data_IF_608164088794
#
_entry.id   IF_608164088794
#
_cell.length_a   1.000
_cell.length_b   1.000
_cell.length_c   1.000
_cell.angle_alpha   90.00
_cell.angle_beta   90.00
_cell.angle_gamma   90.00
#
_symmetry.space_group_name_H-M   'P 1'
#
loop_
_entity.id
_entity.type
_entity.pdbx_description
1 polymer ?
#
# COMPACT_ATOMS: atom_id res chain seq x y z
N UNK A 1 -23.99 6.67 13.88
CA UNK A 1 -23.65 5.56 13.59
C UNK A 1 -22.31 5.80 13.23
N UNK A 2 -21.84 3.97 13.51
CA UNK A 2 -21.02 3.67 13.55
C UNK A 2 -20.07 3.78 12.09
N UNK A 3 -18.60 4.61 12.50
CA UNK A 3 -17.84 4.60 10.31
C UNK A 3 -17.69 3.25 9.73
N UNK A 4 -17.91 3.42 9.01
CA UNK A 4 -17.68 2.18 7.73
C UNK A 4 -16.06 1.66 8.25
N UNK A 5 -15.79 0.40 7.86
CA UNK A 5 -14.85 -0.22 8.05
C UNK A 5 -13.61 -0.67 6.76
N UNK A 6 -12.47 0.26 6.95
CA UNK A 6 -11.98 0.50 5.96
C UNK A 6 -10.45 -0.58 6.74
N UNK A 7 -10.11 -1.43 5.42
CA UNK A 7 -8.87 -2.30 5.93
C UNK A 7 -7.57 -2.10 4.60
N UNK A 8 -6.58 -1.73 4.74
CA UNK A 8 -5.34 -1.89 3.94
C UNK A 8 -4.17 -2.17 4.88
N UNK A 9 -3.28 -3.24 3.74
CA UNK A 9 -2.19 -3.56 4.28
C UNK A 9 -0.74 -2.84 3.29
N UNK A 10 0.50 -3.20 3.83
CA UNK A 10 1.42 -2.90 3.36
C UNK A 10 2.87 -3.84 3.53
N UNK A 11 3.04 -4.49 2.68
CA UNK A 11 4.20 -5.83 2.72
C UNK A 11 5.42 -4.99 3.23
N UNK A 12 6.33 -5.39 4.54
CA UNK A 12 7.34 -4.57 4.88
C UNK A 12 8.91 -5.46 3.82
N UNK A 13 8.53 -5.21 2.81
CA UNK A 13 9.50 -5.69 1.56
C UNK A 13 9.43 -4.65 0.40
N UNK A 14 10.88 -4.49 0.30
CA UNK A 14 11.79 -2.76 -0.19
C UNK A 14 11.09 -1.76 0.39
N UNK A 15 11.88 -0.64 -0.17
CA UNK A 15 11.74 0.89 0.55
C UNK A 15 10.18 1.33 -0.45
N UNK A 16 10.10 1.98 0.52
CA UNK A 16 8.52 3.03 0.26
C UNK A 16 8.84 4.07 -0.87
N UNK A 17 8.32 4.40 -1.73
CA UNK A 17 8.51 5.52 -2.54
C UNK A 17 7.60 6.64 -2.16
N UNK A 18 8.01 7.76 -3.19
CA UNK A 18 7.05 8.97 -3.42
C UNK A 18 5.95 8.52 -4.08
N UNK A 19 5.41 7.74 -4.79
CA UNK A 19 4.31 6.94 -5.48
C UNK A 19 3.57 6.35 -4.33
N UNK A 20 3.70 5.50 -3.47
CA UNK A 20 3.06 5.06 -1.97
C UNK A 20 3.17 6.51 -1.33
N UNK A 21 3.47 7.33 -1.09
CA UNK A 21 3.01 8.07 -0.01
C UNK A 21 2.18 9.08 -0.83
N UNK A 22 2.25 9.46 -2.25
CA UNK A 22 1.08 10.26 -2.85
C UNK A 22 -0.03 9.84 -3.32
N UNK A 23 0.39 8.87 -3.81
CA UNK A 23 -1.27 7.89 -4.28
C UNK A 23 -1.91 6.54 -2.98
N UNK A 24 -1.18 6.71 -1.72
CA UNK A 24 -1.79 5.92 -1.27
C UNK A 24 -1.87 6.49 0.42
N UNK A 25 -0.76 6.88 1.04
CA UNK A 25 -0.68 7.09 2.59
C UNK A 25 -1.15 8.47 2.82
N UNK A 26 -0.84 9.38 1.78
CA UNK A 26 -1.77 10.39 2.18
C UNK A 26 -3.23 10.55 2.20
N UNK A 27 -3.92 9.65 1.14
CA UNK A 27 -4.78 9.48 1.46
C UNK A 27 -5.66 8.80 2.58
N UNK A 28 -5.09 7.69 3.09
CA UNK A 28 -5.15 6.81 4.01
C UNK A 28 -5.17 8.09 5.62
N UNK A 29 -4.31 9.16 5.57
CA UNK A 29 -4.27 10.24 6.72
C UNK A 29 -5.54 10.63 6.43
N UNK A 30 -6.22 11.62 5.80
CA UNK A 30 -7.73 11.70 5.45
C UNK A 30 -8.49 10.98 6.16
N UNK A 31 -8.53 9.63 5.32
CA UNK A 31 -9.92 8.74 5.46
C UNK A 31 -10.09 8.54 7.03
N UNK A 32 -9.32 8.56 8.03
CA UNK A 32 -9.21 8.74 9.21
C UNK A 32 -10.17 9.22 10.37
N UNK A 33 -10.64 10.38 9.13
CA UNK A 33 -11.68 11.09 9.82
C UNK A 33 -13.17 10.45 9.83
N UNK A 34 -13.68 9.72 8.51
CA UNK A 34 -14.79 9.54 8.19
C UNK A 34 -14.62 8.29 8.14
N UNK A 35 -13.82 7.36 8.40
CA UNK A 35 -13.74 5.62 8.22
C UNK A 35 -13.08 5.26 9.48
N UNK A 36 -13.71 4.15 10.01
CA UNK A 36 -12.69 3.65 11.29
C UNK A 36 -11.51 2.53 10.40
N UNK A 37 -10.16 3.31 10.29
CA UNK A 37 -9.00 2.48 9.51
C UNK A 37 -8.30 1.02 10.08
N UNK A 38 -8.20 0.41 9.52
CA UNK A 38 -7.42 -0.62 9.99
C UNK A 38 -6.03 -0.86 9.21
N UNK A 39 -5.35 -0.74 9.47
CA UNK A 39 -3.58 -0.59 8.85
C UNK A 39 -2.94 -1.68 9.52
N UNK A 40 -2.66 -2.63 8.29
CA UNK A 40 -1.60 -3.93 8.54
C UNK A 40 0.29 -3.72 8.12
N UNK A 41 0.30 -4.35 8.84
CA UNK A 41 1.64 -4.34 8.02
C UNK A 41 1.88 -5.61 7.98
N UNK A 42 1.84 -6.50 6.55
CA UNK A 42 1.40 -7.87 6.24
C UNK A 42 2.64 -8.23 5.90
N UNK A 43 3.89 -9.37 7.30
CA UNK A 43 5.04 -9.64 7.41
C UNK A 43 4.54 -10.89 6.45
N UNK A 44 3.24 -11.57 6.88
CA UNK A 44 3.26 -13.12 6.54
C UNK A 44 3.20 -13.19 4.74
N UNK A 45 2.87 -12.35 4.22
CA UNK A 45 2.82 -12.04 2.63
C UNK A 45 4.51 -12.04 2.34
N UNK A 46 4.83 -11.30 3.37
CA UNK A 46 6.15 -11.34 3.09
C UNK A 46 7.15 -11.81 2.91
N UNK A 47 6.77 -13.29 3.54
CA UNK A 47 7.87 -14.71 3.57
C UNK A 47 7.27 -15.31 2.38
N UNK A 48 6.08 -15.19 1.33
CA UNK A 48 6.25 -15.63 0.38
C UNK A 48 7.09 -15.74 -0.80
N UNK A 49 8.14 -14.77 -0.31
CA UNK A 49 9.60 -14.57 -1.02
C UNK A 49 10.72 -14.79 -0.12
N UNK A 50 11.76 -15.34 -0.05
CA UNK A 50 12.52 -15.71 0.91
C UNK A 50 13.14 -14.68 1.47
N UNK A 51 13.38 -14.24 2.55
CA UNK A 51 13.61 -13.01 3.25
C UNK A 51 15.09 -13.51 4.63
N UNK A 52 15.52 -12.30 4.37
CA UNK A 52 16.83 -12.31 5.26
C UNK A 52 15.93 -11.92 6.70
N UNK A 53 16.00 -12.44 8.02
CA UNK A 53 15.36 -12.20 9.17
C UNK A 53 15.48 -10.91 9.70
N UNK A 54 17.05 -10.75 9.46
CA UNK A 54 17.07 -8.81 10.13
C UNK A 54 16.61 -7.87 9.61
N UNK A 55 16.89 -8.36 8.08
CA UNK A 55 16.12 -7.09 7.11
C UNK A 55 14.55 -6.90 6.93
N UNK A 56 14.14 -8.40 7.57
CA UNK A 56 12.27 -8.30 7.55
C UNK A 56 11.85 -7.57 8.96
N UNK A 57 12.68 -7.94 9.90
CA UNK A 57 12.70 -7.22 11.38
C UNK A 57 12.69 -5.97 10.90
N UNK A 58 13.99 -5.46 10.56
CA UNK A 58 13.66 -3.94 10.34
C UNK A 58 12.94 -3.30 9.02
N UNK A 59 13.09 -3.93 8.40
CA UNK A 59 11.22 -3.70 7.23
C UNK A 59 10.02 -3.49 7.94
N UNK A 60 10.03 -3.89 8.72
CA UNK A 60 8.43 -4.06 9.37
C UNK A 60 8.56 -3.07 10.77
N UNK A 61 10.08 -2.81 11.24
CA UNK A 61 9.17 -1.61 12.02
C UNK A 61 9.73 -0.20 11.08
N UNK A 62 10.73 -0.25 10.50
CA UNK A 62 10.70 0.79 9.21
C UNK A 62 9.45 1.49 8.71
N UNK A 63 8.10 0.51 8.24
CA UNK A 63 6.74 0.39 7.60
C UNK A 63 6.15 1.03 8.39
N UNK A 64 5.98 0.40 10.28
CA UNK A 64 5.69 1.58 11.08
C UNK A 64 5.98 2.79 11.48
N UNK A 65 7.15 3.12 11.12
CA UNK A 65 7.70 4.28 11.88
C UNK A 65 6.87 5.31 10.83
N UNK A 66 7.29 4.77 9.41
CA UNK A 66 6.94 5.89 8.38
C UNK A 66 5.39 5.98 8.35
N UNK A 67 4.54 4.83 9.19
CA UNK A 67 2.80 5.28 8.90
C UNK A 67 2.84 6.63 9.92
N UNK A 68 3.71 6.32 11.12
CA UNK A 68 3.28 7.44 11.93
C UNK A 68 4.14 8.55 11.76
N UNK A 69 5.33 8.39 10.94
CA UNK A 69 5.88 9.58 10.30
C UNK A 69 5.12 10.61 9.06
N UNK A 70 4.03 9.67 8.40
CA UNK A 70 3.38 10.12 7.40
C UNK A 70 2.15 10.80 8.28
N UNK A 71 1.66 10.72 9.17
CA UNK A 71 0.79 11.09 10.33
C UNK A 71 -0.80 10.24 10.29
N UNK A 72 -0.80 8.51 10.17
CA UNK A 72 -1.49 7.54 10.87
C UNK A 72 -1.31 7.60 12.25
N UNK A 73 -2.34 8.34 12.84
CA UNK A 73 -2.86 8.21 14.62
C UNK A 73 -2.67 7.11 15.07
N UNK A 74 -2.38 6.00 15.84
CA UNK A 74 -2.88 5.04 16.03
C UNK A 74 -4.10 5.47 17.49
N UNK A 75 -4.16 6.57 17.83
CA UNK A 75 -5.23 6.58 18.40
C UNK A 75 -6.67 6.83 17.54
N UNK A 76 -6.50 6.71 16.37
CA UNK A 76 -7.52 7.01 15.50
C UNK A 76 -8.04 5.44 14.74
N UNK A 77 -6.95 5.06 14.27
CA UNK A 77 -6.78 3.96 13.63
C UNK A 77 -6.04 3.10 14.58
N UNK A 78 -6.49 1.53 13.96
CA UNK A 78 -5.68 0.52 14.27
C UNK A 78 -4.58 0.55 13.64
N UNK A 79 -3.23 -0.23 14.02
CA UNK A 79 -2.25 -0.03 13.60
C UNK A 79 -1.53 -1.40 14.14
N UNK A 80 -1.15 -2.59 13.58
CA UNK A 80 -0.74 -3.74 14.04
C UNK A 80 -0.05 -4.66 12.94
N UNK A 81 1.12 -5.73 13.63
CA UNK A 81 1.31 -6.54 12.58
C UNK A 81 0.77 -8.00 12.52
N UNK A 82 0.86 -8.14 11.07
CA UNK A 82 -0.08 -9.39 10.76
C UNK A 82 0.42 -10.74 11.94
N UNK A 83 0.97 -10.80 11.78
CA UNK A 83 1.85 -12.28 12.51
C UNK A 83 1.15 -12.01 14.33
N UNK A 84 1.33 -10.89 14.32
CA UNK A 84 0.54 -10.78 16.03
C UNK A 84 -0.60 -11.01 16.48
N UNK A 85 -1.54 -12.10 15.08
CA UNK A 85 -2.75 -11.94 15.02
C UNK A 85 -3.52 -12.86 14.55
N UNK A 86 -3.04 -14.14 15.07
CA UNK A 86 -3.02 -15.48 14.68
C UNK A 86 -4.39 -15.86 13.74
N UNK A 87 -5.38 -15.49 13.96
CA UNK A 87 -6.51 -15.44 13.73
C UNK A 87 -6.91 -15.47 12.39
N UNK A 88 -5.78 -14.71 11.45
CA UNK A 88 -5.63 -14.55 10.08
C UNK A 88 -5.03 -15.50 9.30
N UNK A 89 -3.89 -16.09 10.36
CA UNK A 89 -3.89 -17.80 9.41
C UNK A 89 -4.69 -18.69 9.86
N UNK A 90 -5.70 -18.71 10.88
CA UNK A 90 -6.52 -19.43 11.25
C UNK A 90 -7.45 -19.15 10.19
N UNK A 91 -8.12 -18.43 10.31
CA UNK A 91 -9.45 -18.10 8.72
C UNK A 91 -8.87 -18.59 7.28
N UNK A 92 -7.64 -17.99 7.39
CA UNK A 92 -6.89 -18.58 5.83
C UNK A 92 -7.23 -19.93 5.70
N UNK A 93 -6.65 -20.85 6.70
CA UNK A 93 -7.09 -22.38 6.40
C UNK A 93 -8.23 -22.45 6.03
N UNK A 94 -9.28 -22.25 7.19
CA UNK A 94 -10.95 -22.23 6.92
C UNK A 94 -11.38 -22.29 4.97
N UNK A 95 -10.72 -20.51 4.96
CA UNK A 95 -11.55 -20.58 3.59
C UNK A 95 -10.87 -20.97 2.54
N UNK A 96 -9.01 -21.89 2.71
CA UNK A 96 -8.85 -22.72 2.12
C UNK A 96 -9.45 -23.82 1.37
N UNK A 97 -10.36 -24.38 2.18
CA UNK A 97 -11.36 -25.65 1.98
C UNK A 97 -12.69 -25.15 1.35
N UNK A 98 -12.91 -23.45 1.15
CA UNK A 98 -14.23 -22.55 0.08
C UNK A 98 -13.60 -22.20 -0.86
N UNK A 99 -12.42 -22.32 -1.60
CA UNK A 99 -11.72 -21.94 -2.28
C UNK A 99 -11.40 -22.63 -3.48
N UNK A 100 -11.74 -22.83 -4.69
CA UNK A 100 -11.32 -23.88 -5.72
C UNK A 100 -9.90 -23.73 -6.38
N UNK A 101 -9.38 -24.72 -6.45
CA UNK A 101 -8.07 -24.18 -6.59
C UNK A 101 -7.69 -24.24 -8.45
N UNK A 102 -9.03 -24.04 -9.42
CA UNK A 102 -9.23 -23.83 -10.68
C UNK A 102 -9.13 -22.14 -10.47
N UNK A 103 -9.70 -21.82 -9.67
CA UNK A 103 -10.06 -20.34 -9.48
C UNK A 103 -8.39 -19.57 -9.41
N UNK A 104 -7.78 -19.95 -8.49
CA UNK A 104 -6.23 -19.91 -8.28
C UNK A 104 -5.49 -20.13 -8.85
N UNK A 105 -5.47 -20.93 -10.13
CA UNK A 105 -4.46 -21.23 -11.14
C UNK A 105 -4.56 -20.39 -12.10
N UNK A 106 -5.95 -19.14 -11.75
CA UNK A 106 -6.36 -18.63 -13.18
C UNK A 106 -5.59 -17.04 -12.46
N UNK A 107 -5.20 -16.78 -11.07
CA UNK A 107 -4.52 -15.74 -10.87
C UNK A 107 -3.34 -15.05 -11.61
N UNK A 108 -3.53 -13.98 -12.08
CA UNK A 108 -2.40 -13.16 -13.32
C UNK A 108 -1.21 -13.17 -12.03
N UNK A 109 -1.03 -12.81 -10.99
CA UNK A 109 -0.23 -12.19 -10.14
C UNK A 109 0.55 -14.10 -9.57
N UNK A 110 0.21 -14.97 -9.64
CA UNK A 110 0.47 -16.26 -9.89
C UNK A 110 1.51 -16.43 -10.47
N UNK A 111 0.70 -16.45 -12.24
CA UNK A 111 1.42 -16.74 -12.91
C UNK A 111 2.71 -15.80 -13.30
N UNK A 112 2.75 -14.22 -13.02
CA UNK A 112 3.61 -13.64 -12.74
C UNK A 112 4.86 -13.78 -11.99
N UNK A 113 4.34 -13.95 -10.89
CA UNK A 113 5.55 -14.19 -9.97
C UNK A 113 6.12 -15.38 -9.86
N UNK A 114 5.59 -16.28 -10.40
CA UNK A 114 6.13 -17.65 -10.41
C UNK A 114 6.92 -17.66 -11.83
N UNK A 115 7.19 -16.56 -12.78
CA UNK A 115 8.14 -16.52 -13.74
C UNK A 115 8.77 -15.82 -13.42
N UNK A 116 8.82 -14.82 -12.72
CA UNK A 116 10.31 -14.28 -11.65
C UNK A 116 10.72 -15.09 -10.98
N UNK A 117 10.22 -15.86 -10.36
CA UNK A 117 11.15 -16.55 -8.83
C UNK A 117 11.16 -17.94 -9.29
N UNK A 118 10.88 -18.46 -10.50
CA UNK A 118 10.91 -19.99 -11.30
C UNK A 118 11.34 -21.42 -10.01
N UNK A 119 12.95 -20.66 -9.55
CA UNK A 119 13.46 -21.68 -8.52
C UNK A 119 13.17 -21.98 -7.27
N UNK A 120 11.92 -20.74 -6.94
CA UNK A 120 11.67 -20.96 -5.44
C UNK A 120 9.66 -20.71 -5.36
N UNK A 121 9.15 -21.86 -6.04
CA UNK A 121 7.71 -21.50 -6.08
C UNK A 121 7.46 -22.53 -5.23
N UNK A 122 6.74 -21.62 -4.37
CA UNK A 122 6.17 -22.34 -3.06
C UNK A 122 4.96 -21.99 -2.92
N UNK A 123 4.11 -23.19 -2.04
CA UNK A 123 2.96 -22.91 -2.05
C UNK A 123 1.98 -21.38 -1.36
N UNK A 124 2.91 -20.85 -0.34
CA UNK A 124 2.44 -19.68 -0.25
C UNK A 124 2.45 -18.67 -0.74
N UNK A 125 3.08 -18.51 -2.26
CA UNK A 125 3.00 -17.84 -3.50
C UNK A 125 1.80 -17.97 -4.33
N UNK A 126 1.62 -19.56 -4.05
CA UNK A 126 0.11 -19.49 -4.51
C UNK A 126 -1.19 -19.53 -3.78
N UNK A 127 -0.80 -19.65 -2.43
CA UNK A 127 -1.89 -19.40 -1.59
C UNK A 127 -2.36 -17.88 -0.97
N UNK A 128 -1.41 -17.23 -1.06
CA UNK A 128 -1.27 -15.54 -0.47
C UNK A 128 -2.60 -15.41 -0.70
N UNK A 129 -2.98 -15.24 -2.03
CA UNK A 129 -4.94 -14.57 -2.39
C UNK A 129 -5.75 -15.06 -1.39
N UNK A 130 -5.99 -15.92 -0.62
CA UNK A 130 -6.70 -16.63 0.36
C UNK A 130 -6.60 -16.35 1.96
N UNK A 131 -5.23 -16.26 2.00
CA UNK A 131 -4.82 -15.58 3.38
C UNK A 131 -4.55 -13.95 3.02
N UNK A 132 -5.28 -13.09 2.54
CA UNK A 132 -5.30 -11.41 1.90
C UNK A 132 -7.37 -11.74 2.13
N UNK A 133 -7.62 -12.61 1.52
CA UNK A 133 -9.36 -12.48 2.05
C UNK A 133 -8.96 -13.12 3.37
N UNK A 134 -8.71 -13.66 4.17
CA UNK A 134 -9.11 -13.79 5.27
C UNK A 134 -8.41 -12.38 6.35
N UNK A 135 -7.58 -11.64 6.00
CA UNK A 135 -6.94 -10.47 6.40
C UNK A 135 -8.50 -9.41 5.91
N UNK A 136 -9.10 -8.86 5.11
CA UNK A 136 -9.96 -8.57 4.90
C UNK A 136 -11.56 -8.90 5.81
N UNK A 137 -11.80 -10.02 5.47
CA UNK A 137 -13.03 -10.69 5.80
C UNK A 137 -12.87 -11.07 7.47
N UNK A 138 -12.01 -10.92 7.90
CA UNK A 138 -11.93 -11.28 9.90
C UNK A 138 -12.12 -9.64 10.23
N UNK A 139 -12.17 -8.30 9.69
CA UNK A 139 -12.06 -7.25 10.54
C UNK A 139 -13.83 -6.58 9.85
N UNK A 140 -14.28 -7.31 8.77
CA UNK A 140 -15.76 -7.11 8.41
C UNK A 140 -15.49 -6.56 7.61
N UNK A 141 -14.76 -5.41 6.97
CA UNK A 141 -14.07 -4.75 5.81
C UNK A 141 -15.10 -4.38 4.75
N UNK A 142 -15.67 -3.23 4.84
CA UNK A 142 -16.77 -2.81 3.78
C UNK A 142 -16.44 -2.00 2.64
N UNK A 143 -14.71 -1.68 2.68
CA UNK A 143 -14.35 -1.44 0.75
C UNK A 143 -12.67 -1.30 1.56
N UNK A 144 -11.87 -1.56 0.62
CA UNK A 144 -10.84 -1.79 0.74
C UNK A 144 -10.02 -1.11 -0.10
N UNK A 145 -8.98 0.33 -0.21
CA UNK A 145 -8.30 0.51 -1.08
C UNK A 145 -7.38 -0.29 -1.65
N UNK A 146 -7.56 -0.40 -3.11
CA UNK A 146 -6.31 -1.34 -4.23
C UNK A 146 -6.30 -0.82 -4.93
N UNK A 147 -4.93 -0.79 -5.86
CA UNK A 147 -4.93 -0.67 -6.95
C UNK A 147 -4.99 -1.47 -7.95
N UNK A 148 -4.95 -1.10 -9.32
CA UNK A 148 -5.16 -2.06 -10.14
C UNK A 148 -4.92 -2.96 -10.25
N UNK A 149 -3.50 -3.46 -10.24
CA UNK A 149 -3.17 -5.02 -10.23
C UNK A 149 -3.50 -5.97 -8.68
N UNK A 150 -4.41 -5.35 -7.91
CA UNK A 150 -4.65 -5.79 -6.73
C UNK A 150 -6.75 -6.65 -6.94
N UNK A 151 -6.94 -5.68 -7.79
CA UNK A 151 -8.54 -5.66 -8.17
C UNK A 151 -8.86 -7.10 -8.25
N UNK A 152 -8.04 -8.41 -8.79
CA UNK A 152 -8.61 -9.64 -9.57
C UNK A 152 -8.30 -10.27 -7.60
N UNK A 153 -7.43 -9.98 -6.90
CA UNK A 153 -7.58 -10.62 -5.50
C UNK A 153 -8.90 -10.05 -4.32
N UNK A 154 -9.49 -8.86 -4.67
CA UNK A 154 -11.14 -8.84 -4.36
C UNK A 154 -11.99 -9.29 -5.01
N UNK A 155 -11.63 -9.08 -6.24
CA UNK A 155 -12.93 -9.69 -6.85
C UNK A 155 -13.24 -11.58 -5.60
N UNK A 156 -11.52 -12.41 -6.17
CA UNK A 156 -11.61 -13.77 -5.25
C UNK A 156 -12.08 -13.66 -3.76
N UNK A 157 -12.19 -12.68 -3.18
CA UNK A 157 -12.14 -12.26 -1.79
C UNK A 157 -13.94 -12.21 -1.89
N UNK A 158 -14.12 -11.02 -2.66
CA UNK A 158 -15.54 -11.50 -2.38
C UNK A 158 -16.51 -12.87 -2.72
N UNK A 159 -15.91 -13.54 -3.97
CA UNK A 159 -16.23 -14.54 -4.77
C UNK A 159 -16.48 -15.71 -3.10
N UNK A 160 -14.97 -15.70 -2.56
CA UNK A 160 -15.22 -16.61 -1.20
C UNK A 160 -16.04 -16.60 -0.03
N UNK A 161 -16.18 -14.95 0.33
CA UNK A 161 -17.38 -14.36 0.69
C UNK A 161 -18.44 -14.66 0.71
N UNK A 162 -19.06 -14.65 -0.63
CA UNK A 162 -20.14 -14.79 -1.37
C UNK A 162 -20.99 -16.80 -0.80
N UNK A 163 -20.11 -17.38 -1.06
CA UNK A 163 -19.91 -18.42 -1.30
C UNK A 163 -19.79 -18.91 -0.09
N UNK A 164 -19.44 -18.60 1.23
CA UNK A 164 -19.30 -18.85 2.18
C UNK A 164 -20.44 -18.54 3.08
N UNK A 165 -21.05 -17.17 2.48
CA UNK A 165 -22.47 -16.61 3.31
C UNK A 165 -23.36 -17.33 2.73
N UNK A 166 -23.87 -18.44 1.08
CA UNK A 166 -24.79 -18.68 0.84
C UNK A 166 -24.90 -19.69 1.67
N UNK A 167 -23.46 -20.69 2.27
CA UNK A 167 -23.82 -22.16 2.94
C UNK A 167 -24.18 -21.93 4.11
N UNK A 168 -23.42 -20.87 4.97
CA UNK A 168 -23.80 -20.50 6.43
C UNK A 168 -24.88 -19.28 6.59
N UNK A 169 -25.31 -18.76 5.86
CA UNK A 169 -25.84 -17.33 6.44
C UNK A 169 -24.81 -16.31 6.34
N UNK A 170 -25.31 -15.25 6.46
CA UNK A 170 -24.70 -13.95 6.58
C UNK A 170 -23.28 -13.48 7.49
N UNK A 171 -22.31 -14.70 7.15
CA UNK A 171 -21.00 -14.69 8.16
C UNK A 171 -20.08 -13.24 7.77
N UNK A 172 -19.73 -13.51 6.80
CA UNK A 172 -19.09 -12.04 6.02
C UNK A 172 -19.66 -11.21 5.16
N UNK A 173 -19.01 -9.69 5.85
CA UNK A 173 -19.34 -8.29 4.66
C UNK A 173 -18.72 -8.48 3.33
N UNK A 174 -19.47 -8.43 2.35
CA UNK A 174 -18.47 -8.97 0.83
C UNK A 174 -18.48 -7.54 0.74
N UNK A 175 -16.71 -7.43 0.27
CA UNK A 175 -16.16 -6.16 1.01
C UNK A 175 -16.39 -5.65 -0.76
N UNK A 176 -16.13 -4.35 -0.57
CA UNK A 176 -15.82 -3.30 -2.15
C UNK A 176 -15.14 -2.76 -2.28
N UNK A 177 -14.36 -2.54 -3.52
CA UNK A 177 -13.33 -1.52 -4.12
C UNK A 177 -13.84 -0.06 -3.20
N UNK A 178 -12.99 0.32 -2.71
CA UNK A 178 -12.79 1.88 -2.29
C UNK A 178 -12.68 2.73 -2.96
N UNK A 179 -13.41 3.85 -3.81
CA UNK A 179 -13.71 4.31 -4.85
C UNK A 179 -13.26 5.91 -4.57
N UNK A 180 -12.42 6.28 -3.69
CA UNK A 180 -11.83 7.48 -3.17
C UNK A 180 -11.68 7.99 -4.21
N UNK A 181 -11.03 9.84 -4.02
CA UNK A 181 -9.97 10.00 -4.53
C UNK A 181 -8.45 9.42 -4.93
N UNK A 182 -8.36 9.45 -6.27
CA UNK A 182 -7.22 8.52 -6.78
C UNK A 182 -6.57 9.13 -6.46
N UNK A 183 -5.50 8.80 -5.56
CA UNK A 183 -3.72 9.17 -5.27
C UNK A 183 -3.28 9.89 -6.47
N UNK A 184 -2.44 10.78 -6.76
CA UNK A 184 -1.87 10.82 -8.02
C UNK A 184 -0.72 9.51 -8.38
N UNK A 185 -0.45 9.49 -9.45
CA UNK A 185 -0.39 8.33 -10.22
C UNK A 185 1.35 8.90 -10.53
N UNK A 186 2.15 8.33 -9.65
CA UNK A 186 3.80 9.07 -10.37
C UNK A 186 3.86 7.83 -11.13
N UNK A 187 4.82 8.33 -12.32
CA UNK A 187 5.10 7.80 -13.47
C UNK A 187 7.24 7.86 -12.62
N UNK A 188 7.63 6.82 -13.02
CA UNK A 188 8.91 6.80 -13.39
C UNK A 188 9.90 7.75 -14.14
N UNK A 189 10.81 8.23 -13.49
CA UNK A 189 11.78 9.19 -13.60
C UNK A 189 12.30 9.26 -15.18
N UNK A 190 13.01 8.17 -15.53
CA UNK A 190 13.48 8.22 -16.67
C UNK A 190 12.50 7.38 -17.58
N UNK A 191 11.35 6.70 -17.35
CA UNK A 191 10.78 5.86 -18.00
C UNK A 191 9.07 6.41 -17.93
N UNK A 192 8.80 7.89 -17.99
CA UNK A 192 7.29 8.09 -17.26
C UNK A 192 6.38 7.28 -18.11
N UNK A 193 6.53 6.31 -19.06
CA UNK A 193 5.21 5.75 -19.42
C UNK A 193 4.92 4.27 -18.33
N UNK A 194 5.73 4.19 -17.86
CA UNK A 194 6.01 3.31 -16.75
C UNK A 194 5.39 3.69 -15.10
N UNK A 195 4.61 3.42 -14.27
CA UNK A 195 4.21 3.45 -12.99
C UNK A 195 6.14 3.17 -11.96
N UNK A 196 6.05 4.33 -11.52
CA UNK A 196 6.86 4.17 -10.10
C UNK A 196 6.94 2.97 -9.42
N UNK A 197 7.90 2.16 -9.83
CA UNK A 197 8.03 0.89 -8.61
C UNK A 197 8.96 0.70 -8.10
N UNK A 198 8.68 0.26 -6.41
CA UNK A 198 9.80 0.10 -5.27
C UNK A 198 10.88 -1.21 -5.97
N UNK A 199 10.09 -1.76 -7.19
CA UNK A 199 11.01 -2.95 -7.85
C UNK A 199 12.12 -2.63 -8.89
N UNK A 200 12.03 -1.51 -9.19
CA UNK A 200 12.86 -1.27 -10.54
C UNK A 200 14.09 -1.31 -10.68
N UNK A 201 15.21 -1.72 -11.41
CA UNK A 201 16.09 -2.35 -11.01
C UNK A 201 17.31 -0.88 -11.30
N UNK A 202 16.69 0.14 -12.06
CA UNK A 202 16.91 1.32 -12.38
C UNK A 202 16.36 2.33 -11.04
N UNK A 203 17.47 2.74 -9.71
CA UNK A 203 17.37 3.48 -9.29
C UNK A 203 17.18 4.82 -9.25
N UNK A 204 17.27 5.02 -10.83
CA UNK A 204 17.26 6.17 -11.44
C UNK A 204 15.90 6.86 -11.58
N UNK A 205 14.62 6.00 -11.78
CA UNK A 205 13.73 5.58 -11.89
C UNK A 205 12.86 6.11 -10.74
N UNK A 206 13.23 5.78 -9.88
CA UNK A 206 12.65 5.35 -7.91
C UNK A 206 13.35 6.92 -7.53
N UNK A 207 12.14 7.32 -6.58
CA UNK A 207 12.54 8.13 -5.50
C UNK A 207 11.99 7.55 -4.01
N UNK A 208 12.77 6.88 -3.09
CA UNK A 208 12.30 5.82 -2.04
C UNK A 208 12.29 7.34 -1.02
N UNK A 209 11.28 7.27 0.03
CA UNK A 209 11.26 8.01 1.22
C UNK A 209 11.93 8.48 2.24
N UNK A 210 13.26 7.37 2.21
CA UNK A 210 13.84 7.49 3.19
C UNK A 210 15.61 8.00 2.46
N UNK A 211 15.71 8.11 0.91
CA UNK A 211 16.26 8.78 0.12
C UNK A 211 17.37 9.64 0.69
N UNK A 212 18.40 10.09 0.51
CA UNK A 212 18.88 12.03 1.04
C UNK A 212 18.28 12.16 -0.16
N UNK A 213 17.73 13.68 0.48
CA UNK A 213 17.02 14.37 0.04
C UNK A 213 18.10 15.31 -1.50
N UNK A 214 19.33 15.20 -1.20
CA UNK A 214 20.36 16.55 -2.11
C UNK A 214 20.44 15.21 -3.27
N UNK A 215 20.44 13.77 -2.84
CA UNK A 215 20.65 12.98 -4.09
C UNK A 215 19.22 12.74 -5.15
N UNK A 216 18.05 13.14 -4.40
CA UNK A 216 16.45 13.25 -5.23
C UNK A 216 16.45 14.35 -5.98
N UNK A 217 17.05 15.17 -5.25
CA UNK A 217 17.06 16.64 -6.03
C UNK A 217 17.77 16.76 -7.14
N UNK A 218 19.32 15.63 -7.26
CA UNK A 218 20.01 15.50 -8.77
C UNK A 218 19.15 14.25 -9.68
N UNK A 219 18.70 13.04 -9.31
CA UNK A 219 17.48 12.32 -10.11
C UNK A 219 16.19 13.45 -10.79
N UNK A 220 15.67 13.98 -9.98
CA UNK A 220 14.89 14.67 -10.46
C UNK A 220 15.32 15.79 -11.72
N UNK A 221 16.09 16.85 -11.44
CA UNK A 221 16.54 17.29 -12.37
C UNK A 221 17.57 16.60 -13.83
N UNK A 222 17.69 15.59 -13.39
CA UNK A 222 17.97 14.36 -14.54
C UNK A 222 16.55 13.81 -15.13
N UNK A 223 15.64 13.74 -15.12
CA UNK A 223 14.18 13.56 -14.93
C UNK A 223 14.46 13.52 -16.39
N UNK A 224 13.58 12.75 -17.45
CA UNK A 224 13.10 13.26 -19.05
C UNK A 224 12.22 13.89 -19.29
N UNK A 225 12.09 14.52 -20.19
CA UNK A 225 11.22 15.87 -20.62
C UNK A 225 11.20 15.56 -21.99
N UNK A 226 10.43 15.90 -23.03
CA UNK A 226 10.28 16.11 -24.45
C UNK A 226 11.82 16.83 -24.91
N UNK A 227 11.49 16.69 -26.08
CA UNK A 227 12.50 17.64 -26.92
C UNK A 227 11.85 18.90 -27.69
N UNK A 228 10.87 19.56 -26.97
CA UNK A 228 10.07 20.72 -27.99
C UNK A 228 11.35 21.67 -27.93
N UNK A 229 11.29 22.74 -28.84
CA UNK A 229 12.05 24.12 -28.92
C UNK A 229 11.23 25.35 -29.28
N UNK A 230 10.95 26.13 -28.80
CA UNK A 230 10.88 26.60 -27.06
C UNK A 230 10.55 25.10 -26.74
N UNK A 231 10.74 24.74 -25.58
CA UNK A 231 9.98 23.90 -24.36
C UNK A 231 8.97 24.72 -23.78
N UNK A 232 7.71 24.17 -23.92
CA UNK A 232 6.41 23.89 -23.65
C UNK A 232 6.33 23.58 -22.34
N UNK A 233 6.18 23.99 -21.15
CA UNK A 233 5.32 22.90 -19.57
C UNK A 233 4.05 23.62 -19.87
N UNK A 234 3.59 22.22 -20.43
CA UNK A 234 2.18 21.90 -20.54
C UNK A 234 1.68 20.12 -20.11
N UNK A 235 0.32 19.88 -19.52
CA UNK A 235 0.27 18.46 -18.81
C UNK A 235 -0.65 17.91 -20.85
N UNK A 236 0.44 16.94 -20.66
CA UNK A 236 0.26 15.96 -21.92
C UNK A 236 0.66 14.46 -22.05
N UNK A 237 -0.05 13.75 -21.38
CA UNK A 237 0.60 12.32 -21.30
C UNK A 237 0.77 11.97 -22.55
N UNK A 238 0.49 11.71 -23.37
CA UNK A 238 0.72 10.87 -24.72
C UNK A 238 1.81 11.58 -25.21
N UNK A 239 2.04 13.22 -25.39
CA UNK A 239 3.18 13.34 -26.11
C UNK A 239 4.14 14.02 -25.39
N UNK A 240 3.71 14.41 -23.81
CA UNK A 240 4.86 14.88 -22.98
C UNK A 240 4.87 14.44 -21.31
N UNK A 241 4.87 13.19 -21.57
CA UNK A 241 4.76 12.49 -20.57
C UNK A 241 5.56 12.86 -19.66
N UNK A 242 7.14 13.06 -19.15
CA UNK A 242 7.54 13.61 -18.69
C UNK A 242 8.02 14.68 -18.07
N UNK A 243 7.08 15.72 -19.01
CA UNK A 243 6.68 17.47 -18.07
C UNK A 243 5.38 17.09 -17.08
N UNK A 244 4.11 15.90 -17.70
CA UNK A 244 3.32 15.73 -17.10
C UNK A 244 3.43 15.02 -15.88
N UNK A 245 4.64 13.79 -15.90
CA UNK A 245 4.68 13.34 -14.50
C UNK A 245 5.02 14.25 -13.45
N UNK A 246 6.19 15.66 -13.69
CA UNK A 246 6.53 16.38 -13.18
C UNK A 246 5.68 17.16 -12.86
N UNK A 247 4.52 17.56 -13.70
CA UNK A 247 3.27 18.63 -13.05
C UNK A 247 2.69 17.48 -12.40
N UNK A 248 2.52 16.48 -12.39
CA UNK A 248 1.27 15.67 -11.37
C UNK A 248 2.37 15.28 -9.91
N UNK A 249 3.43 15.33 -10.10
CA UNK A 249 4.67 15.23 -8.58
C UNK A 249 4.22 16.31 -7.60
N UNK A 250 4.76 17.73 -8.25
CA UNK A 250 4.25 18.85 -8.13
C UNK A 250 3.01 19.39 -7.51
N UNK A 251 1.59 19.03 -8.64
CA UNK A 251 0.51 18.97 -7.80
C UNK A 251 0.34 18.47 -6.57
N UNK A 252 0.88 16.77 -6.51
CA UNK A 252 0.38 16.62 -5.49
C UNK A 252 1.31 17.08 -4.12
N UNK A 253 2.39 17.20 -4.26
CA UNK A 253 2.74 18.00 -3.10
C UNK A 253 2.60 19.38 -2.64
N UNK A 254 2.76 20.48 -3.47
CA UNK A 254 2.03 21.72 -3.46
C UNK A 254 0.26 21.62 -3.07
N UNK A 255 -0.23 20.74 -3.58
CA UNK A 255 -1.44 20.92 -3.22
C UNK A 255 -2.43 21.89 -4.35
N UNK A 256 -1.12 22.39 -5.49
CA UNK A 256 -2.01 23.43 -6.57
C UNK A 256 -2.54 22.48 -7.70
N UNK A 257 -3.77 22.92 -8.54
CA UNK A 257 -3.76 22.38 -9.23
C UNK A 257 -2.47 22.17 -10.57
N UNK A 258 -2.98 21.22 -11.65
CA UNK A 258 -2.42 21.34 -12.63
C UNK A 258 -2.28 22.72 -13.86
N UNK A 259 -3.53 22.90 -13.66
CA UNK A 259 -3.76 24.53 -14.44
C UNK A 259 -3.30 25.68 -13.66
N UNK A 260 -3.26 25.58 -12.19
CA UNK A 260 -2.24 26.75 -11.51
C UNK A 260 -1.03 26.69 -12.11
N UNK A 261 -0.12 25.51 -11.74
CA UNK A 261 0.89 24.75 -12.30
C UNK A 261 1.35 25.54 -13.45
N UNK A 262 0.90 25.23 -14.60
CA UNK A 262 0.90 25.34 -16.15
C UNK A 262 0.96 26.80 -16.14
N UNK A 263 0.23 27.40 -15.64
CA UNK A 263 0.11 29.32 -15.70
C UNK A 263 1.21 29.65 -15.17
N UNK A 264 1.63 29.10 -13.88
CA UNK A 264 2.82 29.42 -13.35
C UNK A 264 4.44 28.82 -14.23
N UNK A 265 4.49 28.39 -15.21
CA UNK A 265 5.57 27.67 -15.63
C UNK A 265 5.31 28.58 -17.21
N UNK A 266 3.94 29.28 -17.40
CA UNK A 266 4.40 29.71 -18.50
C UNK A 266 5.85 30.31 -19.08
N UNK A 267 6.11 30.56 -20.49
CA UNK A 267 7.42 30.79 -20.83
C UNK A 267 8.24 30.19 -20.16
N UNK A 268 8.43 29.48 -19.34
CA UNK A 268 9.72 29.14 -18.18
C UNK A 268 10.29 27.87 -18.98
N UNK A 269 11.45 27.61 -18.94
CA UNK A 269 12.33 26.27 -19.56
C UNK A 269 12.42 25.22 -18.65
N UNK A 270 12.08 23.90 -18.80
CA UNK A 270 11.98 22.69 -18.28
C UNK A 270 12.78 22.88 -17.03
N UNK A 271 13.87 23.39 -16.84
CA UNK A 271 14.68 23.60 -15.80
C UNK A 271 14.24 24.27 -14.78
N UNK A 272 13.25 25.06 -14.68
CA UNK A 272 12.76 25.74 -13.93
C UNK A 272 11.51 24.79 -13.53
N UNK A 273 11.07 24.01 -13.88
CA UNK A 273 9.96 23.19 -13.50
C UNK A 273 11.05 22.10 -12.68
N UNK A 274 11.70 21.97 -13.12
CA UNK A 274 12.13 20.64 -12.48
C UNK A 274 12.78 21.05 -11.09
N UNK A 275 13.59 22.15 -11.06
CA UNK A 275 14.16 22.86 -9.72
C UNK A 275 13.02 23.16 -9.05
N UNK A 276 11.91 23.30 -9.43
CA UNK A 276 10.95 23.54 -8.37
C UNK A 276 10.37 22.19 -7.69
N UNK A 277 10.72 20.99 -8.86
CA UNK A 277 9.74 19.83 -8.38
C UNK A 277 10.97 19.48 -7.26
N UNK A 278 12.13 19.22 -7.61
CA UNK A 278 13.41 18.87 -6.70
C UNK A 278 13.43 19.73 -5.24
N UNK A 279 13.29 21.15 -5.06
CA UNK A 279 13.14 21.72 -4.05
C UNK A 279 11.98 21.50 -3.14
N UNK A 280 10.78 21.12 -3.71
CA UNK A 280 9.66 20.69 -3.09
C UNK A 280 9.47 19.32 -2.31
N UNK A 281 9.62 18.56 -3.18
CA UNK A 281 10.00 17.49 -2.80
C UNK A 281 11.23 16.72 -1.56
N UNK A 282 12.28 17.70 -2.14
CA UNK A 282 13.45 17.34 -0.90
C UNK A 282 12.74 17.60 0.20
N UNK A 283 12.34 18.89 0.50
CA UNK A 283 11.84 19.78 1.53
C UNK A 283 10.43 18.78 2.20
N UNK A 284 9.84 17.95 1.47
CA UNK A 284 8.82 17.21 1.81
C UNK A 284 9.58 16.23 2.47
N UNK A 285 10.31 15.30 1.58
CA UNK A 285 11.54 14.22 2.50
C UNK A 285 12.06 14.47 3.47
N UNK A 286 13.11 15.58 3.81
CA UNK A 286 13.69 15.83 5.07
C UNK A 286 12.82 16.00 6.03
N UNK A 287 11.48 16.70 5.88
CA UNK A 287 10.40 16.85 6.87
C UNK A 287 9.68 15.40 7.51
N UNK A 288 9.22 14.34 6.59
CA UNK A 288 8.99 13.13 6.54
C UNK A 288 10.38 12.37 7.32
N UNK A 289 11.36 12.57 7.08
CA UNK A 289 12.60 11.77 7.83
C UNK A 289 12.90 11.96 9.05
N UNK A 290 12.73 13.41 9.13
CA UNK A 290 13.24 14.07 10.62
C UNK A 290 11.80 13.55 11.43
N UNK A 291 10.60 13.00 11.34
CA UNK A 291 9.50 12.25 11.91
C UNK A 291 10.01 11.05 12.26
N UNK A 292 10.24 10.56 10.89
CA UNK A 292 10.85 9.08 10.91
C UNK A 292 11.82 8.42 11.73
N UNK A 293 12.88 9.25 12.17
CA UNK A 293 13.83 8.80 12.88
C UNK A 293 13.55 9.32 14.58
N UNK A 294 12.85 10.22 14.20
CA UNK A 294 11.68 10.65 16.05
C UNK A 294 11.48 8.83 16.10
N UNK A 295 10.16 8.67 15.60
CA UNK A 295 9.73 7.15 15.76
C UNK A 295 11.01 5.97 15.95
N UNK A 296 11.42 5.70 14.75
CA UNK A 296 12.09 4.59 14.60
C UNK A 296 13.08 4.72 15.82
N UNK A 297 13.35 5.64 16.42
CA UNK A 297 14.64 5.45 17.58
C UNK A 297 14.02 5.25 18.68
N UNK A 298 12.97 5.07 18.79
CA UNK A 298 11.82 4.58 19.86
C UNK A 298 11.53 3.48 20.05
N UNK A 299 12.12 2.74 19.68
CA UNK A 299 11.37 0.78 19.77
C UNK A 299 10.34 0.96 20.00
N UNK A 300 10.67 0.93 21.78
CA UNK A 300 9.33 0.96 23.22
C UNK A 300 8.95 1.10 22.68
N UNK A 301 7.96 2.62 22.29
CA UNK A 301 7.46 3.36 21.81
C UNK A 301 6.24 2.47 20.31
N UNK A 302 7.10 2.03 19.57
CA UNK A 302 6.65 1.36 18.76
C UNK A 302 6.04 -0.27 19.21
N UNK A 303 6.67 -0.58 19.86
CA UNK A 303 6.25 -2.26 20.31
C UNK A 303 5.44 -1.97 21.67
N UNK A 304 4.66 -0.70 21.51
CA UNK A 304 3.84 -0.42 22.91
C UNK A 304 2.60 -0.26 21.83
N UNK A 305 2.49 0.66 20.53
CA UNK A 305 1.70 0.77 19.74
C UNK A 305 1.59 -0.56 18.34
N UNK A 306 2.38 -1.22 18.68
CA UNK A 306 2.24 -2.85 17.88
C UNK A 306 1.48 -3.44 19.14
N UNK A 307 1.73 -3.73 19.95
CA UNK A 307 0.69 -4.52 21.39
C UNK A 307 -0.74 -3.78 21.34
N UNK A 308 -0.77 -2.56 21.47
CA UNK A 308 -2.08 -2.28 21.54
C UNK A 308 -2.71 -2.63 19.93
N UNK A 309 -2.15 -2.12 19.41
CA UNK A 309 -3.09 -2.67 17.72
C UNK A 309 -3.47 -4.07 17.44
N UNK A 310 -2.63 -4.92 18.11
CA UNK A 310 -2.81 -6.08 18.16
C UNK A 310 -3.92 -6.60 18.75
N UNK A 311 -4.35 -6.23 20.37
CA UNK A 311 -4.99 -6.38 21.30
C UNK A 311 -6.50 -5.82 20.24
N UNK A 312 -6.57 -4.56 19.82
CA UNK A 312 -7.56 -4.38 19.35
C UNK A 312 -7.91 -5.17 17.85
N UNK A 313 -6.55 -5.35 17.26
CA UNK A 313 -7.22 -6.25 15.99
C UNK A 313 -7.70 -7.73 15.98
N UNK A 314 -6.70 -7.97 17.61
CA UNK A 314 -7.54 -9.86 17.91
C UNK A 314 -9.08 -9.53 18.46
N UNK A 315 -9.60 -8.69 18.90
CA UNK A 315 -10.88 -8.55 19.38
C UNK A 315 -11.83 -8.90 18.46
N UNK A 316 -11.40 -8.26 17.46
CA UNK A 316 -12.28 -8.28 16.29
C UNK A 316 -12.50 -9.58 15.66
N UNK A 317 -10.95 -9.57 15.31
CA UNK A 317 -10.42 -11.10 14.71
C UNK A 317 -11.54 -12.18 15.07
N UNK A 318 -11.02 -12.23 16.30
CA UNK A 318 -11.98 -13.47 17.40
C UNK A 318 -13.31 -13.58 16.69
N UNK A 319 -13.95 -12.34 16.96
CA UNK A 319 -15.37 -12.08 17.07
C UNK A 319 -16.00 -12.55 15.70
N UNK A 320 -15.25 -12.55 14.60
CA UNK A 320 -15.87 -13.14 13.25
C UNK A 320 -14.86 -14.61 13.38
N UNK A 321 -14.05 -14.83 13.62
CA UNK A 321 -13.64 -16.13 13.62
C UNK A 321 -14.56 -17.31 14.35
N UNK A 322 -14.74 -16.86 15.40
CA UNK A 322 -15.66 -17.73 16.39
C UNK A 322 -17.07 -17.70 15.68
N UNK A 323 -17.35 -17.25 15.17
CA UNK A 323 -19.13 -16.91 14.04
C UNK A 323 -18.79 -18.02 13.38
N UNK A 324 -17.25 -18.24 12.54
CA UNK A 324 -16.71 -19.08 11.78
C UNK A 324 -16.97 -20.56 12.06
N UNK A 325 -16.23 -20.15 12.74
CA UNK A 325 -15.82 -21.93 13.76
C UNK A 325 -17.32 -22.30 14.09
N UNK A 326 -17.69 -21.61 14.59
CA UNK A 326 -19.66 -22.45 15.00
C UNK A 326 -20.36 -22.86 13.78
N UNK A 327 -20.22 -22.21 12.62
CA UNK A 327 -20.89 -22.15 11.54
C UNK A 327 -20.43 -23.52 10.67
N UNK A 328 -18.83 -23.72 10.90
CA UNK A 328 -18.40 -25.51 10.34
C UNK A 328 -18.67 -26.26 10.82
N UNK A 329 -19.09 -25.67 12.23
CA UNK A 329 -19.36 -27.35 13.53
C UNK A 329 -18.23 -27.45 14.05
N UNK A 330 -17.16 -26.59 14.36
CA UNK A 330 -16.03 -26.91 15.32
C UNK A 330 -16.82 -26.93 16.38
N UNK A 331 -15.88 -27.88 17.52
CA UNK A 331 -16.27 -27.93 19.14
C UNK A 331 -15.32 -26.22 19.52
N UNK A 332 -16.16 -26.08 20.55
CA UNK A 332 -15.30 -24.54 20.98
C UNK A 332 -14.43 -25.26 21.91
N UNK A 333 -13.28 -24.38 22.18
CA UNK A 333 -12.32 -24.99 23.71
C UNK A 333 -12.91 -24.42 24.26
N UNK A 334 -13.14 -25.29 25.58
CA UNK A 334 -13.62 -24.64 27.01
C UNK A 334 -12.31 -23.93 27.69
#
# INVERSE_FOLDING_TARGET
>A
MTKPIVFSGVQPSGELTIGNYLGALRNWVKMQEDYECIFCVVDLHAITVRQDPVALRKATLDVLALYLACGIDPNKSTIFVQSHVPEHTQLSWVLNCYTYFGEMSRMTQFKDKSARYAENINVGLFDYPVLMAADILLYQAKSVPVGDDQKQHLEITRDIAARFNTLYGDIFTIPEIFLGKAGARIMSLQDPDKKMSKSDDNRNNVVTLLEDPKSVAKKIKRAVTDSDEPPVVRYDVKNKAGVSNLLDILSAVTNKSVAELEKEFEGKMYGHLKTAVADEVSNLLAGLQERFYQYRNDEALLDEILRQGAEKARARAKATLDKVYEAVGFVAAK
#
